data_IF_593017150047
#
_entry.id   IF_593017150047
#
_cell.length_a   1.000
_cell.length_b   1.000
_cell.length_c   1.000
_cell.angle_alpha   90.00
_cell.angle_beta   90.00
_cell.angle_gamma   90.00
#
_symmetry.space_group_name_H-M   'P 1'
#
loop_
_entity.id
_entity.type
_entity.pdbx_description
1 polymer ?
#
# COMPACT_ATOMS: atom_id res chain seq x y z
N UNK A 1 3.55 13.37 18.04
CA UNK A 1 4.10 12.63 19.04
C UNK A 1 2.86 11.90 19.45
N UNK A 2 3.04 10.61 18.64
CA UNK A 2 2.31 9.05 19.34
C UNK A 2 2.70 9.42 20.29
N UNK A 3 2.47 9.59 22.15
CA UNK A 3 2.38 8.53 23.37
C UNK A 3 2.01 7.50 22.99
N UNK A 4 2.32 6.26 23.00
CA UNK A 4 2.33 4.97 23.67
C UNK A 4 1.41 4.91 25.21
N UNK A 5 0.29 4.21 25.16
CA UNK A 5 -0.04 4.56 26.52
C UNK A 5 1.46 3.90 27.71
N UNK A 6 2.21 3.05 26.75
CA UNK A 6 3.15 2.49 27.93
C UNK A 6 4.43 2.68 27.65
N UNK A 7 4.76 4.18 27.33
CA UNK A 7 5.95 5.23 27.66
C UNK A 7 7.24 4.48 27.09
N UNK A 8 6.88 3.64 25.85
CA UNK A 8 7.86 2.32 24.91
C UNK A 8 8.05 3.30 23.83
N UNK A 9 9.78 3.58 23.76
CA UNK A 9 10.69 3.97 22.46
C UNK A 9 10.62 3.29 21.52
N UNK A 10 9.75 3.49 20.44
CA UNK A 10 9.82 2.61 18.98
C UNK A 10 11.16 2.40 18.20
N UNK A 11 11.90 3.63 18.16
CA UNK A 11 12.70 4.12 17.25
C UNK A 11 14.07 4.89 17.94
N UNK A 12 14.93 3.98 18.52
CA UNK A 12 16.14 4.48 19.09
C UNK A 12 17.31 4.64 17.85
N UNK A 13 17.70 6.08 18.08
CA UNK A 13 18.40 6.34 16.68
C UNK A 13 19.84 5.67 17.05
N UNK A 14 19.85 4.85 16.20
CA UNK A 14 20.95 4.12 15.72
C UNK A 14 21.52 4.58 14.28
N UNK A 15 22.69 4.97 14.53
CA UNK A 15 23.19 5.43 13.41
C UNK A 15 23.27 4.86 12.16
N UNK A 16 23.08 5.46 11.06
CA UNK A 16 23.25 5.05 9.78
C UNK A 16 24.39 4.80 8.86
N UNK A 17 25.20 4.43 8.80
CA UNK A 17 26.72 4.42 7.83
C UNK A 17 26.03 4.68 6.70
N UNK A 18 26.52 5.83 5.30
CA UNK A 18 26.40 5.58 3.90
C UNK A 18 26.62 4.61 3.41
N UNK A 19 25.82 4.00 2.85
CA UNK A 19 26.60 3.27 1.51
C UNK A 19 26.50 4.01 0.62
N UNK A 20 27.86 4.36 -0.61
CA UNK A 20 27.78 4.77 -1.77
C UNK A 20 27.44 3.77 -3.11
N UNK A 21 26.92 4.05 -3.92
CA UNK A 21 26.94 4.21 -4.76
C UNK A 21 27.14 2.24 -5.78
N UNK A 22 26.03 1.70 -6.62
CA UNK A 22 26.37 1.39 -7.70
C UNK A 22 25.42 1.01 -9.00
N UNK A 23 25.91 1.52 -9.82
CA UNK A 23 26.28 1.46 -11.59
C UNK A 23 24.85 1.71 -12.42
N UNK A 24 25.31 2.40 -13.15
CA UNK A 24 24.18 2.30 -14.57
C UNK A 24 24.41 1.94 -15.30
N UNK A 25 23.16 0.62 -15.74
CA UNK A 25 22.66 0.03 -16.90
C UNK A 25 21.47 0.73 -17.35
N UNK A 26 21.31 1.56 -17.89
CA UNK A 26 20.16 2.02 -18.34
C UNK A 26 19.35 0.66 -19.54
N UNK A 27 18.76 0.15 -18.33
CA UNK A 27 17.06 -0.46 -19.18
C UNK A 27 15.97 0.76 -19.08
N UNK A 28 15.63 1.56 -20.20
CA UNK A 28 14.65 2.36 -20.17
C UNK A 28 13.53 1.52 -20.05
N UNK A 29 13.00 1.21 -18.38
CA UNK A 29 12.38 0.89 -17.61
C UNK A 29 11.14 1.23 -17.80
N UNK A 30 9.88 0.95 -18.85
CA UNK A 30 8.82 1.51 -18.66
C UNK A 30 8.20 1.37 -17.07
N UNK A 31 8.12 2.45 -16.90
CA UNK A 31 7.71 3.19 -15.53
C UNK A 31 5.92 2.22 -15.19
N UNK A 32 6.11 1.47 -14.81
CA UNK A 32 5.10 0.17 -14.69
C UNK A 32 3.92 1.22 -13.25
N UNK A 33 4.32 1.96 -12.41
CA UNK A 33 3.38 2.37 -11.65
C UNK A 33 3.28 3.89 -12.24
N UNK A 34 2.46 4.50 -12.31
CA UNK A 34 2.49 6.10 -12.41
C UNK A 34 2.56 6.97 -11.45
N UNK A 35 3.70 7.57 -11.04
CA UNK A 35 3.93 8.62 -10.32
C UNK A 35 2.77 9.79 -10.55
N UNK A 36 1.90 9.78 -9.42
CA UNK A 36 0.79 10.17 -8.96
C UNK A 36 1.34 11.71 -8.49
N UNK A 37 2.07 11.80 -7.49
CA UNK A 37 2.99 12.95 -6.91
C UNK A 37 4.24 13.09 -6.16
N UNK A 38 5.11 13.77 -6.69
CA UNK A 38 6.28 14.30 -5.87
C UNK A 38 6.71 15.61 -4.93
N UNK A 39 6.99 15.44 -4.36
CA UNK A 39 7.44 17.04 -3.91
C UNK A 39 8.77 17.58 -4.29
N UNK A 40 9.63 16.97 -5.17
CA UNK A 40 10.75 17.50 -5.61
C UNK A 40 10.49 18.50 -6.65
N UNK A 41 9.43 19.12 -7.23
CA UNK A 41 9.05 20.64 -7.73
C UNK A 41 8.44 20.97 -7.22
N UNK A 42 8.06 20.90 -6.12
CA UNK A 42 7.25 21.82 -5.07
C UNK A 42 7.87 22.53 -4.35
N UNK A 43 7.13 24.23 -3.74
CA UNK A 43 8.26 24.70 -3.33
C UNK A 43 7.68 24.00 -1.86
N UNK A 44 8.55 24.06 -0.84
CA UNK A 44 8.57 23.93 0.71
C UNK A 44 7.22 23.99 1.14
N UNK A 45 7.36 25.06 1.12
CA UNK A 45 5.72 25.77 1.67
C UNK A 45 4.37 24.77 1.46
N UNK A 46 4.12 24.40 0.01
CA UNK A 46 3.09 23.53 0.00
C UNK A 46 3.49 22.25 -0.13
N UNK A 47 4.64 21.53 -0.15
CA UNK A 47 5.24 20.15 -0.22
C UNK A 47 3.74 19.37 0.78
N UNK A 48 3.74 19.68 1.75
CA UNK A 48 3.03 18.52 2.63
C UNK A 48 1.30 18.69 2.40
N UNK A 49 1.30 19.84 2.08
CA UNK A 49 -0.59 20.07 1.48
C UNK A 49 -0.94 19.29 0.43
N UNK A 50 0.01 19.22 -0.73
CA UNK A 50 -0.69 18.91 -1.59
C UNK A 50 0.03 17.89 -1.58
N UNK A 51 0.98 16.92 -0.75
CA UNK A 51 1.14 15.13 -0.99
C UNK A 51 -0.06 14.96 0.10
N UNK A 52 -0.53 15.83 1.40
CA UNK A 52 -1.75 15.33 1.98
C UNK A 52 -2.87 14.93 1.38
N UNK A 53 -3.49 15.89 0.21
CA UNK A 53 -4.71 15.86 -0.94
C UNK A 53 -4.45 14.60 -1.01
N UNK A 54 -3.07 14.65 -2.16
CA UNK A 54 -3.48 13.34 -3.18
C UNK A 54 -3.46 11.98 -2.08
N UNK A 55 -3.03 11.62 -0.85
CA UNK A 55 -2.61 10.86 0.26
C UNK A 55 -4.60 10.43 0.06
N UNK A 56 -4.98 11.49 1.20
CA UNK A 56 -6.24 11.32 1.09
C UNK A 56 -7.07 10.61 -0.24
N UNK A 57 -7.13 11.25 -0.99
CA UNK A 57 -7.80 10.72 -2.45
C UNK A 57 -7.28 9.15 -2.84
N UNK A 58 -6.10 8.85 -2.75
CA UNK A 58 -5.88 7.41 -3.17
C UNK A 58 -5.92 6.93 -1.99
N UNK A 59 -6.22 6.69 -0.67
CA UNK A 59 -5.71 6.12 0.59
C UNK A 59 -7.36 6.35 0.74
N UNK A 60 -7.12 7.23 1.98
CA UNK A 60 -8.81 7.33 2.99
C UNK A 60 -8.71 8.46 3.68
N UNK A 61 -9.64 9.32 3.86
CA UNK A 61 -9.44 10.43 5.09
C UNK A 61 -8.55 10.28 6.12
N UNK A 62 -7.49 11.46 6.17
CA UNK A 62 -6.67 10.80 7.79
C UNK A 62 -6.09 12.08 8.16
N UNK A 63 -5.73 12.09 9.68
CA UNK A 63 -4.49 13.39 9.12
C UNK A 63 -2.84 12.80 9.55
N UNK A 64 -2.29 13.65 8.90
CA UNK A 64 -0.80 13.29 8.79
C UNK A 64 0.39 14.48 9.23
N UNK A 65 0.95 14.26 10.28
CA UNK A 65 1.93 15.20 11.06
C UNK A 65 3.62 14.77 10.48
N UNK A 66 4.28 15.53 9.64
CA UNK A 66 5.61 15.24 9.26
C UNK A 66 6.75 15.88 10.34
N UNK A 67 7.25 15.33 10.93
CA UNK A 67 8.72 15.65 12.00
C UNK A 67 9.43 17.13 11.55
N UNK A 68 9.02 17.55 9.85
CA UNK A 68 9.19 18.96 9.85
C UNK A 68 8.42 18.89 8.65
N UNK A 69 8.05 20.09 8.32
CA UNK A 69 7.40 20.57 7.40
C UNK A 69 8.21 21.17 6.28
N UNK A 70 9.32 21.58 6.55
CA UNK A 70 9.97 22.33 5.39
C UNK A 70 10.93 21.80 4.94
N UNK A 71 11.51 20.66 5.63
CA UNK A 71 12.53 19.31 4.72
C UNK A 71 11.18 18.40 4.17
N UNK A 72 9.86 18.24 4.26
CA UNK A 72 9.20 16.94 3.87
C UNK A 72 9.93 16.98 2.40
N UNK A 73 9.63 15.62 2.54
CA UNK A 73 9.93 15.03 1.29
C UNK A 73 8.95 13.67 1.10
N UNK A 74 8.43 13.67 -0.13
CA UNK A 74 7.34 12.58 -0.45
C UNK A 74 7.19 12.24 -1.72
N UNK A 75 7.19 10.96 -2.21
CA UNK A 75 6.87 10.57 -3.54
C UNK A 75 5.41 9.36 -3.48
N UNK A 76 4.77 9.57 -4.47
CA UNK A 76 3.20 8.77 -4.18
C UNK A 76 3.08 8.32 -5.34
N UNK A 77 3.11 6.89 -6.21
CA UNK A 77 3.02 6.04 -7.35
C UNK A 77 1.66 5.76 -6.87
N UNK A 78 0.69 5.45 -8.15
CA UNK A 78 -0.35 4.56 -7.86
C UNK A 78 -0.43 3.40 -9.17
N UNK A 79 -0.88 2.48 -9.21
CA UNK A 79 -1.09 1.53 -10.63
C UNK A 79 -2.01 0.86 -9.97
N UNK A 80 -2.69 -0.73 -11.18
CA UNK A 80 -3.56 -1.10 -11.10
C UNK A 80 -2.83 -2.53 -11.54
N UNK A 81 -3.29 -3.59 -11.00
CA UNK A 81 -3.35 -4.88 -11.09
C UNK A 81 -4.48 -5.68 -11.43
N UNK A 82 -5.37 -5.86 -12.72
CA UNK A 82 -6.52 -5.87 -12.43
C UNK A 82 -7.42 -4.54 -12.07
N UNK A 83 -8.55 -5.31 -11.19
CA UNK A 83 -9.22 -4.40 -10.18
C UNK A 83 -8.50 -4.21 -9.16
N UNK A 84 -7.75 -4.25 -8.62
CA UNK A 84 -7.10 -3.92 -7.68
C UNK A 84 -6.40 -3.26 -7.52
N UNK A 85 -5.99 -1.74 -6.99
CA UNK A 85 -5.74 -0.98 -6.67
C UNK A 85 -4.39 -0.52 -5.74
N UNK A 86 -3.09 0.12 -6.40
CA UNK A 86 -1.73 -0.15 -5.95
C UNK A 86 -1.45 1.37 -5.13
N UNK A 87 -1.13 2.00 -4.29
CA UNK A 87 -0.31 2.61 -3.73
C UNK A 87 0.66 2.22 -3.23
N UNK A 88 2.01 2.69 -4.07
CA UNK A 88 3.36 2.85 -3.60
C UNK A 88 3.82 4.46 -2.86
N UNK A 89 3.71 4.78 -1.89
CA UNK A 89 4.61 5.59 -1.27
C UNK A 89 5.92 5.51 -0.25
N UNK A 90 6.95 6.77 -0.94
CA UNK A 90 8.31 6.93 0.13
C UNK A 90 8.09 8.33 0.49
N UNK A 91 8.32 8.43 1.93
CA UNK A 91 8.10 9.47 2.82
C UNK A 91 9.18 9.87 3.95
N UNK A 92 9.61 11.21 4.24
CA UNK A 92 10.28 11.57 5.58
C UNK A 92 9.50 10.80 6.60
N UNK A 93 9.90 10.48 7.66
CA UNK A 93 9.23 10.48 8.98
C UNK A 93 7.88 11.74 9.33
N UNK A 94 6.65 10.51 9.72
CA UNK A 94 5.41 10.99 9.55
C UNK A 94 4.73 10.42 10.79
N UNK A 95 3.92 11.06 11.73
CA UNK A 95 3.02 10.35 12.18
C UNK A 95 1.43 10.84 11.81
N UNK A 96 0.39 9.37 11.70
CA UNK A 96 -0.73 9.15 10.72
C UNK A 96 -1.94 8.77 12.01
N UNK A 97 -2.76 9.47 11.56
CA UNK A 97 -3.94 9.23 12.57
C UNK A 97 -5.27 9.26 11.66
N UNK A 98 -5.97 7.73 11.44
CA UNK A 98 -7.22 7.54 11.58
C UNK A 98 -8.43 7.36 12.29
N UNK A 99 -9.29 8.92 12.39
CA UNK A 99 -10.16 8.88 13.87
C UNK A 99 -11.20 8.55 13.36
N UNK A 100 -12.08 8.35 14.78
CA UNK A 100 -13.50 8.08 14.58
C UNK A 100 -14.58 8.61 13.85
N UNK A 101 -13.93 10.65 13.54
CA UNK A 101 -14.29 11.59 12.97
C UNK A 101 -14.29 10.94 11.37
N UNK A 102 -12.76 10.90 11.73
CA UNK A 102 -12.12 10.92 9.90
C UNK A 102 -13.21 9.38 8.94
N UNK A 103 -13.72 7.94 9.82
CA UNK A 103 -14.13 7.03 9.75
C UNK A 103 -15.79 7.15 9.45
N UNK A 104 -16.53 8.10 10.31
CA UNK A 104 -17.84 8.58 9.72
C UNK A 104 -17.99 9.30 8.59
N UNK A 105 -17.18 10.08 8.36
CA UNK A 105 -17.23 10.48 7.28
C UNK A 105 -16.77 9.90 6.11
N UNK A 106 -16.05 8.88 5.98
CA UNK A 106 -15.33 8.17 4.82
C UNK A 106 -15.08 6.45 5.50
N UNK A 107 -15.90 5.91 4.74
CA UNK A 107 -15.95 4.60 5.07
C UNK A 107 -15.38 4.26 3.80
N UNK A 108 -15.08 2.84 3.81
CA UNK A 108 -13.82 1.78 2.99
C UNK A 108 -14.78 0.46 2.55
N UNK A 109 -14.87 0.47 1.10
CA UNK A 109 -15.05 -1.24 0.96
C UNK A 109 -14.11 -1.96 0.89
N UNK A 110 -12.63 -1.60 0.95
CA UNK A 110 -11.38 -1.94 0.82
C UNK A 110 -10.91 -2.55 2.25
N UNK A 111 -10.03 -2.93 1.97
CA UNK A 111 -8.97 -3.31 3.68
C UNK A 111 -7.76 -3.36 2.92
N UNK A 112 -6.74 -2.96 3.87
CA UNK A 112 -5.19 -2.65 2.81
C UNK A 112 -4.50 -3.13 3.48
N UNK A 113 -3.77 -4.26 2.73
CA UNK A 113 -2.40 -5.09 2.57
C UNK A 113 -1.55 -4.06 2.47
N UNK A 114 -0.70 -3.90 3.72
CA UNK A 114 0.67 -3.37 3.85
C UNK A 114 1.84 -3.85 4.05
N UNK A 115 2.66 -3.88 3.23
CA UNK A 115 4.09 -4.45 2.97
C UNK A 115 4.98 -3.34 2.86
N UNK A 116 6.17 -3.65 3.83
CA UNK A 116 6.79 -2.08 3.87
C UNK A 116 8.13 -2.97 3.37
N UNK A 117 8.38 -1.48 2.52
CA UNK A 117 9.85 -2.01 1.28
C UNK A 117 11.02 -1.27 1.66
N UNK A 118 11.15 -0.61 2.71
CA UNK A 118 11.96 0.41 3.16
C UNK A 118 11.78 0.93 4.60
N UNK A 119 13.07 0.98 5.32
CA UNK A 119 12.79 1.65 6.73
C UNK A 119 11.99 1.22 8.08
N UNK A 120 10.87 1.57 8.79
CA UNK A 120 10.72 0.95 9.93
C UNK A 120 8.93 1.57 9.40
N UNK A 121 7.82 0.78 9.74
CA UNK A 121 6.58 1.56 10.74
C UNK A 121 6.12 0.85 11.61
N UNK A 122 5.66 1.97 12.68
CA UNK A 122 4.90 1.45 13.79
C UNK A 122 3.59 1.60 13.28
N UNK A 123 2.54 0.54 13.74
CA UNK A 123 1.15 0.83 13.78
C UNK A 123 0.51 0.75 15.04
N UNK A 124 -0.83 1.08 15.05
CA UNK A 124 -1.99 0.75 16.52
C UNK A 124 -2.72 0.64 15.23
N UNK A 125 -3.46 -0.26 15.92
CA UNK A 125 -5.53 -0.55 15.25
C UNK A 125 -6.06 -1.21 16.44
N UNK A 126 -7.43 -1.27 17.20
CA UNK A 126 -8.17 -1.90 18.06
C UNK A 126 -7.21 -2.28 18.87
N UNK A 127 -6.47 -1.47 19.28
CA UNK A 127 -5.94 -1.90 20.99
C UNK A 127 -4.65 -2.54 20.47
N UNK A 128 -4.27 -3.55 19.64
CA UNK A 128 -3.28 -4.40 18.83
C UNK A 128 -2.02 -3.20 18.20
N UNK A 129 -0.94 -3.14 18.99
CA UNK A 129 0.19 -2.48 18.25
C UNK A 129 1.02 -3.70 17.92
N UNK A 130 2.58 -2.70 16.89
CA UNK A 130 3.21 -3.47 15.90
C UNK A 130 4.23 -2.81 15.25
N UNK A 131 5.20 -3.49 14.95
CA UNK A 131 6.43 -2.99 14.25
C UNK A 131 6.76 -3.64 13.26
N UNK A 132 6.23 -3.37 11.63
CA UNK A 132 6.72 -3.43 10.76
C UNK A 132 8.42 -3.05 10.09
N UNK A 133 9.31 -4.10 9.95
CA UNK A 133 10.29 -3.59 9.59
C UNK A 133 10.27 -3.90 7.42
N UNK A 134 10.99 -4.13 6.93
CA UNK A 134 11.48 -4.46 5.73
C UNK A 134 11.09 -5.82 5.53
N UNK A 135 10.12 -5.82 4.35
CA UNK A 135 9.58 -7.28 4.01
C UNK A 135 8.53 -7.66 4.81
N UNK A 136 8.22 -7.31 5.93
CA UNK A 136 7.22 -7.22 6.69
C UNK A 136 5.68 -7.07 5.95
N UNK A 137 4.48 -7.77 6.59
CA UNK A 137 3.39 -7.18 5.86
C UNK A 137 1.98 -7.47 7.01
N UNK A 138 1.17 -6.66 6.83
CA UNK A 138 -0.18 -6.73 7.94
C UNK A 138 -1.42 -6.51 7.02
N UNK A 139 -2.79 -6.66 7.66
CA UNK A 139 -3.31 -6.39 7.04
C UNK A 139 -3.99 -5.33 8.14
N UNK A 140 -4.66 -4.01 7.68
CA UNK A 140 -5.43 -3.02 8.05
C UNK A 140 -6.94 -2.82 7.67
N UNK A 141 -7.79 -2.48 9.02
CA UNK A 141 -8.38 -2.02 8.06
C UNK A 141 -9.52 -0.38 8.20
N UNK A 142 -9.43 0.06 6.98
CA UNK A 142 -9.70 1.62 7.49
C UNK A 142 -10.93 1.94 7.56
N UNK A 143 -11.90 0.85 8.22
CA UNK A 143 -12.65 1.14 8.89
C UNK A 143 -12.88 1.77 10.52
N UNK A 144 -12.04 0.76 10.82
CA UNK A 144 -11.49 1.06 12.09
C UNK A 144 -10.75 2.02 12.63
N UNK A 145 -10.82 2.82 13.88
CA UNK A 145 -9.52 3.68 13.83
C UNK A 145 -8.48 3.20 13.96
N UNK A 146 -6.99 3.94 13.79
CA UNK A 146 -6.08 3.37 13.70
C UNK A 146 -4.74 4.70 13.80
N UNK A 147 -3.58 4.54 14.31
CA UNK A 147 -2.44 5.56 14.84
C UNK A 147 -1.30 4.65 13.97
N UNK A 148 -0.30 5.18 12.91
CA UNK A 148 0.87 4.82 12.58
C UNK A 148 1.91 6.13 12.88
N UNK A 149 3.28 5.37 12.59
CA UNK A 149 4.21 6.35 12.71
C UNK A 149 5.62 5.57 11.14
N UNK A 150 6.05 6.83 10.53
CA UNK A 150 6.68 6.17 9.78
C UNK A 150 8.27 6.61 10.11
N UNK A 151 9.33 5.43 10.11
CA UNK A 151 10.81 6.25 10.16
C UNK A 151 11.23 6.76 9.13
N UNK A 152 12.60 7.07 8.93
CA UNK A 152 13.22 8.01 8.16
C UNK A 152 13.46 6.50 6.90
N UNK A 153 13.05 7.63 5.60
CA UNK A 153 13.24 6.77 4.18
C UNK A 153 12.29 5.56 4.26
N UNK A 154 11.18 5.93 4.88
CA UNK A 154 10.04 4.66 5.06
C UNK A 154 9.87 4.73 3.51
N UNK A 155 9.36 3.61 2.85
CA UNK A 155 8.70 2.90 1.95
C UNK A 155 7.48 1.98 1.63
N UNK A 156 6.54 2.01 1.83
CA UNK A 156 5.00 1.18 2.04
C UNK A 156 4.41 1.17 0.69
N UNK A 157 3.88 0.00 0.44
CA UNK A 157 3.21 -0.60 -0.20
C UNK A 157 1.50 -1.09 0.24
N UNK A 158 0.75 -0.34 -0.32
CA UNK A 158 -0.47 -0.86 -0.01
C UNK A 158 -1.26 -1.52 -1.41
N UNK A 159 -1.72 -2.25 -0.95
CA UNK A 159 -2.83 -3.37 -1.64
C UNK A 159 -4.17 -2.98 -0.97
N UNK A 160 -4.84 -2.19 -1.95
CA UNK A 160 -6.45 -2.61 -2.03
C UNK A 160 -7.10 -3.69 -2.38
N UNK A 161 -7.38 -4.80 -1.15
CA UNK A 161 -8.64 -6.01 -1.32
C UNK A 161 -10.23 -5.50 -1.01
N UNK A 162 -10.41 -6.10 -1.53
CA UNK A 162 -12.28 -5.71 -1.66
C UNK A 162 -12.44 -6.40 -0.21
N UNK A 163 -13.64 -5.79 0.90
CA UNK A 163 -13.71 -6.71 2.05
C UNK A 163 -14.45 -7.92 1.73
N UNK A 164 -15.74 -7.63 1.06
CA UNK A 164 -16.74 -9.17 0.77
C UNK A 164 -15.54 -10.17 0.23
N UNK A 165 -14.83 -9.76 -0.60
CA UNK A 165 -13.87 -10.66 -1.11
C UNK A 165 -12.87 -11.85 -0.54
N UNK A 166 -12.26 -10.89 0.50
CA UNK A 166 -11.54 -11.22 1.94
C UNK A 166 -12.59 -12.50 2.35
N UNK A 167 -13.43 -11.48 3.58
CA UNK A 167 -14.30 -12.62 4.01
C UNK A 167 -15.13 -13.65 3.70
N UNK A 168 -15.11 -13.55 2.70
CA UNK A 168 -15.27 -14.90 1.77
C UNK A 168 -14.78 -16.07 1.70
N UNK A 169 -13.55 -15.19 2.49
CA UNK A 169 -12.12 -16.78 2.01
C UNK A 169 -11.37 -17.05 3.67
N UNK A 170 -11.88 -16.05 4.53
CA UNK A 170 -11.97 -16.01 5.84
C UNK A 170 -12.19 -16.05 7.14
N UNK A 171 -13.78 -16.12 6.42
CA UNK A 171 -15.07 -15.44 7.39
C UNK A 171 -14.71 -13.99 8.53
N UNK A 172 -14.86 -13.58 9.74
CA UNK A 172 -14.15 -12.68 10.23
C UNK A 172 -12.90 -12.03 10.25
N UNK A 173 -12.88 -10.77 9.64
CA UNK A 173 -11.61 -10.78 9.64
C UNK A 173 -10.63 -9.76 10.87
N UNK A 174 -11.67 -9.24 11.71
CA UNK A 174 -11.26 -8.48 13.20
C UNK A 174 -9.80 -9.30 13.67
N UNK A 175 -10.04 -10.28 13.60
CA UNK A 175 -8.68 -10.63 14.43
C UNK A 175 -7.33 -11.17 13.24
N UNK A 176 -7.17 -10.88 11.71
CA UNK A 176 -6.01 -10.76 11.35
C UNK A 176 -5.62 -9.32 11.26
N UNK A 177 -6.41 -8.25 11.68
CA UNK A 177 -5.91 -6.73 11.24
C UNK A 177 -5.00 -6.43 12.51
N UNK A 178 -4.25 -5.45 12.20
CA UNK A 178 -3.03 -5.16 13.22
C UNK A 178 -2.20 -6.28 14.14
N UNK A 179 -1.83 -7.55 12.76
CA UNK A 179 -0.68 -8.41 13.24
C UNK A 179 0.19 -8.34 12.05
N UNK A 180 1.76 -8.64 12.68
CA UNK A 180 2.97 -8.44 11.47
C UNK A 180 3.09 -9.57 11.07
N UNK A 181 3.28 -10.06 9.90
CA UNK A 181 3.32 -11.59 9.29
C UNK A 181 4.96 -10.93 8.96
N UNK A 182 6.20 -11.84 9.52
CA UNK A 182 7.34 -11.57 9.42
C UNK A 182 7.41 -12.79 8.44
N UNK A 183 8.34 -12.48 7.39
CA UNK A 183 8.62 -13.49 6.20
C UNK A 183 9.72 -14.46 6.77
N UNK A 184 9.27 -15.51 7.88
CA UNK A 184 10.11 -15.66 8.17
C UNK A 184 9.82 -17.57 8.25
N UNK A 185 8.56 -17.07 7.82
CA UNK A 185 7.91 -19.15 7.50
C UNK A 185 7.50 -18.69 6.17
N UNK A 186 7.66 -20.02 5.63
CA UNK A 186 7.72 -19.73 3.87
C UNK A 186 6.34 -19.49 3.10
N UNK A 187 4.88 -19.49 4.17
CA UNK A 187 3.96 -18.83 3.38
C UNK A 187 3.98 -17.05 3.11
N UNK A 188 4.41 -16.85 4.34
CA UNK A 188 4.60 -15.51 4.73
C UNK A 188 5.83 -14.45 3.64
N UNK A 189 6.86 -15.42 3.62
CA UNK A 189 8.19 -15.01 2.65
C UNK A 189 7.25 -15.17 1.45
N UNK A 190 6.63 -16.23 0.73
CA UNK A 190 5.95 -15.93 -0.36
C UNK A 190 5.40 -14.89 -0.57
N UNK A 191 4.20 -14.41 0.15
CA UNK A 191 3.22 -13.28 -0.12
C UNK A 191 3.85 -12.31 0.25
N UNK A 192 5.20 -11.80 0.95
CA UNK A 192 5.89 -10.93 1.00
C UNK A 192 6.64 -10.71 -0.45
N UNK A 193 7.18 -11.70 -1.03
CA UNK A 193 7.54 -11.46 -2.39
C UNK A 193 6.91 -11.42 -3.19
N UNK A 194 5.98 -12.23 -3.53
CA UNK A 194 4.75 -11.49 -4.71
C UNK A 194 4.10 -9.82 -4.06
N UNK A 195 4.36 -9.80 -2.95
CA UNK A 195 4.17 -8.19 -2.91
C UNK A 195 5.01 -7.22 -3.68
N UNK A 196 6.37 -7.61 -3.07
CA UNK A 196 7.31 -6.73 -3.87
C UNK A 196 7.16 -6.53 -5.24
N UNK A 197 7.20 -7.65 -5.84
CA UNK A 197 7.12 -7.46 -7.38
C UNK A 197 6.59 -6.88 -7.86
N UNK A 198 5.04 -6.47 -7.46
CA UNK A 198 3.75 -5.40 -8.03
C UNK A 198 4.05 -4.35 -8.31
N UNK A 199 4.88 -3.77 -7.92
CA UNK A 199 5.16 -1.95 -8.40
C UNK A 199 5.35 -2.37 -10.17
N UNK A 200 6.20 -3.45 -10.46
CA UNK A 200 7.13 -3.69 -11.30
C UNK A 200 6.03 -4.58 -12.38
N UNK A 201 5.08 -4.67 -11.75
CA UNK A 201 4.17 -5.59 -13.21
C UNK A 201 2.84 -4.84 -13.30
N UNK A 202 2.66 -3.81 -12.33
CA UNK A 202 1.13 -3.04 -12.30
C UNK A 202 0.90 -2.13 -13.21
N UNK A 203 0.67 -2.66 -14.81
CA UNK A 203 0.69 -1.65 -15.90
C UNK A 203 0.52 -2.05 -16.99
N UNK A 204 2.02 -3.11 -17.52
CA UNK A 204 2.01 -4.24 -18.53
C UNK A 204 0.68 -5.25 -18.52
N UNK A 205 0.06 -5.45 -17.17
CA UNK A 205 -1.35 -6.35 -16.92
C UNK A 205 -2.32 -5.48 -17.28
N UNK A 206 -2.65 -4.52 -17.81
CA UNK A 206 -3.70 -3.48 -17.80
C UNK A 206 -3.70 -3.19 -19.27
N UNK A 207 -2.97 -3.32 -20.05
CA UNK A 207 -2.90 -2.39 -21.36
C UNK A 207 -4.30 -2.95 -22.13
N UNK A 208 -5.05 -1.82 -22.13
CA UNK A 208 -6.32 -1.94 -22.35
C UNK A 208 -6.63 -1.88 -23.77
N UNK A 209 -8.09 -1.88 -23.49
CA UNK A 209 -8.85 -2.21 -25.32
C UNK A 209 -8.75 -0.97 -25.77
N UNK A 210 -8.33 -0.60 -25.78
CA UNK A 210 -8.41 1.11 -26.42
C UNK A 210 -7.79 0.80 -27.83
N UNK A 211 -7.41 0.39 -28.28
CA UNK A 211 -6.76 -0.15 -29.53
C UNK A 211 -7.91 -0.49 -30.14
N UNK A 212 -9.01 -1.30 -29.98
CA UNK A 212 -10.06 -1.74 -30.55
C UNK A 212 -11.47 -1.48 -30.73
N UNK A 213 -11.44 0.10 -30.58
CA UNK A 213 -12.30 1.25 -30.25
C UNK A 213 -12.56 1.52 -31.81
N UNK A 214 -11.65 1.21 -32.44
CA UNK A 214 -11.53 2.48 -33.90
C UNK A 214 -12.20 1.66 -34.78
N UNK A 215 -12.37 0.15 -34.84
CA UNK A 215 -13.21 -0.31 -36.01
C UNK A 215 -14.89 -0.83 -35.60
N UNK A 216 -15.99 0.28 -36.15
CA UNK A 216 -17.12 0.10 -35.96
C UNK A 216 -18.07 -1.54 -37.20
N UNK A 217 -18.18 -2.47 -36.60
CA UNK A 217 -19.30 -3.17 -37.50
C UNK A 217 -19.13 -4.72 -37.06
N UNK A 218 -19.67 -4.92 -36.02
CA UNK A 218 -20.96 -5.99 -36.47
C UNK A 218 -21.16 -6.52 -34.84
N UNK A 219 -22.78 -6.46 -34.64
CA UNK A 219 -23.25 -7.30 -33.59
C UNK A 219 -23.37 -8.69 -33.47
N UNK A 220 -23.01 -9.84 -32.22
CA UNK A 220 -23.64 -10.83 -32.54
C UNK A 220 -23.14 -11.12 -30.94
N UNK A 221 -24.10 -11.42 -30.22
CA UNK A 221 -24.22 -11.56 -28.55
C UNK A 221 -24.38 -13.03 -28.27
N UNK A 222 -23.06 -13.92 -28.38
CA UNK A 222 -22.36 -14.56 -27.03
C UNK A 222 -21.36 -14.08 -26.14
N UNK A 223 -20.89 -13.55 -25.18
CA UNK A 223 -20.18 -12.81 -24.73
C UNK A 223 -19.19 -13.49 -24.10
N UNK A 224 -17.96 -13.28 -24.36
CA UNK A 224 -16.53 -13.11 -23.51
C UNK A 224 -15.45 -13.34 -24.89
N UNK A 225 -15.05 -11.92 -24.78
CA UNK A 225 -13.68 -11.55 -24.87
C UNK A 225 -13.23 -10.13 -24.75
N UNK A 226 -12.12 -9.70 -23.72
CA UNK A 226 -11.38 -9.05 -23.76
C UNK A 226 -10.20 -9.82 -22.69
N UNK A 227 -9.04 -10.71 -23.10
CA UNK A 227 -8.33 -11.05 -22.97
C UNK A 227 -8.85 -12.28 -21.31
N UNK A 228 -10.12 -12.55 -21.15
CA UNK A 228 -11.05 -13.41 -20.82
C UNK A 228 -10.67 -12.99 -19.01
N UNK A 229 -11.71 -12.34 -19.05
CA UNK A 229 -11.82 -10.89 -17.83
C UNK A 229 -10.52 -10.85 -16.88
N UNK A 230 -9.35 -10.89 -17.43
CA UNK A 230 -7.82 -10.41 -17.49
C UNK A 230 -7.63 -11.58 -16.26
N UNK A 231 -6.90 -12.71 -15.71
CA UNK A 231 -7.20 -13.67 -15.99
C UNK A 231 -8.10 -14.07 -15.13
N UNK A 232 -9.13 -14.32 -14.95
CA UNK A 232 -10.23 -13.85 -13.61
C UNK A 232 -9.45 -13.33 -12.70
N UNK A 233 -9.41 -11.85 -12.95
CA UNK A 233 -8.74 -10.63 -12.28
C UNK A 233 -7.78 -11.34 -11.40
N UNK A 234 -6.47 -11.75 -12.05
CA UNK A 234 -5.26 -12.44 -12.16
C UNK A 234 -5.95 -13.10 -10.63
N UNK A 235 -6.49 -14.31 -11.26
CA UNK A 235 -7.15 -14.96 -9.83
C UNK A 235 -7.29 -14.68 -8.92
N UNK A 236 -8.05 -13.83 -8.76
CA UNK A 236 -8.52 -13.61 -7.58
C UNK A 236 -7.45 -12.78 -7.06
N UNK A 237 -6.40 -11.79 -7.50
CA UNK A 237 -5.50 -11.17 -6.83
C UNK A 237 -4.70 -12.34 -5.28
N UNK A 238 -4.42 -13.30 -6.54
CA UNK A 238 -3.79 -14.96 -5.64
C UNK A 238 -4.44 -15.23 -4.73
N UNK A 239 -5.80 -15.71 -4.42
CA UNK A 239 -6.60 -15.75 -3.26
C UNK A 239 -7.09 -14.93 -2.62
N UNK A 240 -6.86 -13.73 -2.68
CA UNK A 240 -6.35 -12.57 -1.56
C UNK A 240 -5.40 -12.46 -1.11
N UNK A 241 -3.86 -12.88 -1.59
CA UNK A 241 -2.94 -13.10 -1.46
C UNK A 241 -3.09 -14.45 -0.37
N UNK A 242 -3.47 -15.37 -0.79
CA UNK A 242 -3.72 -16.87 -0.30
C UNK A 242 -4.08 -16.65 1.24
N UNK A 243 -4.92 -16.45 1.25
CA UNK A 243 -6.13 -15.65 2.61
C UNK A 243 -5.63 -15.19 3.21
N UNK A 244 -4.49 -14.21 3.26
CA UNK A 244 -3.77 -13.70 4.13
C UNK A 244 -2.57 -14.46 5.00
N UNK A 245 -1.83 -14.82 3.72
CA UNK A 245 -1.04 -15.50 3.93
C UNK A 245 -1.55 -16.79 5.05
N UNK A 246 -3.03 -17.61 4.90
CA UNK A 246 -3.99 -18.15 5.28
C UNK A 246 -3.69 -17.86 6.90
N UNK A 247 -4.66 -17.03 7.39
CA UNK A 247 -5.02 -15.96 8.76
C UNK A 247 -4.10 -16.15 9.67
N UNK A 248 -2.44 -15.81 8.99
CA UNK A 248 -1.29 -15.73 10.07
C UNK A 248 -1.06 -16.80 10.31
N UNK A 249 -1.32 -18.03 9.91
CA UNK A 249 -0.61 -19.01 10.16
C UNK A 249 -0.93 -19.75 11.65
N UNK A 250 -2.33 -19.13 12.19
CA UNK A 250 -3.23 -20.12 12.96
C UNK A 250 -3.02 -21.58 12.00
#
# INVERSE_FOLDING_TARGET
MIWWPDGRSVFQRGGFRSAQSANRIGRVGIDVMKKLFSTTDVDPRHRFDYWHSVACDNLVGHTSTPECRQTFNAELRAGTLAATRLVLFENLPMDVSRTTKHVAHSQSDDLFICRQAAGLLALEQDGRQLVLGVGDVTLLDPNLPYAARFSAASKLLVVKVTRGALEARVGRIRDLTANALKPTKPENRWMSSILAMLPNVSGRLTVTAEENRQQPGSRSSRNLPTGCLRLIEIADFFVVVVAIARAFSN
#
